data_IF_968295463751
#
_entry.id   IF_968295463751
#
_cell.length_a   1.000
_cell.length_b   1.000
_cell.length_c   1.000
_cell.angle_alpha   90.00
_cell.angle_beta   90.00
_cell.angle_gamma   90.00
#
_symmetry.space_group_name_H-M   'P 1'
#
loop_
_entity.id
_entity.type
_entity.pdbx_description
1 polymer ?
#
# COMPACT_ATOMS: atom_id res chain seq x y z
N UNK A 1 -7.59 45.85 47.26
CA UNK A 1 -7.68 44.07 47.27
C UNK A 1 -6.89 44.29 45.22
N UNK A 2 -5.96 43.51 45.52
CA UNK A 2 -5.03 43.54 44.65
C UNK A 2 -5.61 41.76 43.81
N UNK A 3 -5.94 41.77 43.07
CA UNK A 3 -6.16 40.18 42.25
C UNK A 3 -5.57 39.85 40.86
N UNK A 4 -4.35 39.37 40.92
CA UNK A 4 -3.31 39.41 39.39
C UNK A 4 -3.72 38.29 38.87
N UNK A 5 -4.70 37.84 38.10
CA UNK A 5 -4.81 37.02 36.78
C UNK A 5 -3.55 36.59 35.96
N UNK A 6 -3.16 35.57 36.50
CA UNK A 6 -2.01 34.70 35.64
C UNK A 6 -2.60 34.12 34.44
N UNK A 7 -2.39 34.68 33.20
CA UNK A 7 -3.08 33.62 31.94
C UNK A 7 -1.64 32.80 31.23
N UNK A 8 -1.80 31.34 31.83
CA UNK A 8 -0.77 30.87 30.93
C UNK A 8 -1.16 29.94 30.17
N UNK A 9 -0.81 30.52 28.72
CA UNK A 9 -0.62 30.50 27.80
C UNK A 9 0.43 29.27 27.51
N UNK A 10 0.24 27.81 27.15
CA UNK A 10 1.21 26.81 27.23
C UNK A 10 0.79 26.82 25.00
N UNK A 11 1.68 27.47 24.23
CA UNK A 11 2.02 27.28 23.48
C UNK A 11 3.26 26.22 23.09
N UNK A 12 2.89 24.85 23.07
CA UNK A 12 3.15 23.76 22.35
C UNK A 12 3.57 23.84 20.88
N UNK A 13 4.56 24.57 20.27
CA UNK A 13 4.93 24.31 19.23
C UNK A 13 5.89 23.23 18.90
N UNK A 14 4.82 21.95 19.38
CA UNK A 14 5.19 20.47 18.64
C UNK A 14 5.88 20.74 17.56
N UNK A 15 7.44 20.91 16.92
CA UNK A 15 7.35 20.74 15.90
C UNK A 15 8.10 19.42 16.15
N UNK A 16 6.89 18.43 15.57
CA UNK A 16 6.99 16.91 15.31
C UNK A 16 8.32 17.08 14.61
N UNK A 17 9.38 16.10 14.66
CA UNK A 17 10.49 15.78 14.11
C UNK A 17 9.89 14.98 13.55
N UNK A 18 9.77 15.36 11.64
CA UNK A 18 9.48 14.00 11.10
C UNK A 18 10.76 13.41 11.06
N UNK A 19 10.30 12.10 12.08
CA UNK A 19 12.02 10.78 12.18
C UNK A 19 11.76 9.94 11.18
N UNK A 20 12.75 10.32 10.13
CA UNK A 20 12.58 9.20 8.66
C UNK A 20 12.63 8.07 9.20
N UNK A 21 11.65 7.75 7.98
CA UNK A 21 11.39 5.96 8.17
C UNK A 21 11.97 5.39 7.33
N UNK A 22 12.62 4.72 8.03
CA UNK A 22 13.45 3.33 7.30
C UNK A 22 13.08 2.52 6.14
N UNK A 23 13.97 2.03 5.39
CA UNK A 23 13.62 0.92 4.88
C UNK A 23 12.87 -0.48 4.97
N UNK A 24 12.98 -0.49 6.48
CA UNK A 24 12.32 -1.77 6.95
C UNK A 24 10.62 -1.08 6.84
N UNK A 25 10.00 0.04 7.18
CA UNK A 25 9.03 0.34 7.60
C UNK A 25 8.18 0.41 5.90
N UNK A 26 8.69 0.94 4.74
CA UNK A 26 8.58 0.50 3.77
C UNK A 26 8.28 -0.74 3.18
N UNK A 27 9.20 -1.77 3.61
CA UNK A 27 9.36 -3.16 3.29
C UNK A 27 7.73 -3.84 4.32
N UNK A 28 7.54 -3.38 5.41
CA UNK A 28 6.02 -4.24 6.09
C UNK A 28 5.34 -2.99 5.55
N UNK A 29 4.96 -2.12 5.51
CA UNK A 29 4.35 -1.35 4.19
C UNK A 29 3.72 -2.55 2.86
N UNK A 30 5.07 -2.49 2.06
CA UNK A 30 4.69 -3.63 1.23
C UNK A 30 4.17 -4.79 1.62
N UNK A 31 4.34 -5.65 2.52
CA UNK A 31 4.14 -6.71 2.87
C UNK A 31 2.45 -6.49 3.33
N UNK A 32 2.00 -5.58 3.92
CA UNK A 32 0.31 -5.45 4.34
C UNK A 32 -0.43 -5.22 3.21
N UNK A 33 0.26 -4.04 1.86
CA UNK A 33 -0.38 -4.16 0.83
C UNK A 33 -0.84 -5.65 0.09
N UNK A 34 0.11 -6.47 0.14
CA UNK A 34 0.33 -8.20 -0.40
C UNK A 34 -0.72 -8.56 0.38
N UNK A 35 -0.93 -8.70 1.60
CA UNK A 35 -2.40 -9.30 2.64
C UNK A 35 -3.34 -8.76 1.87
N UNK A 36 -3.33 -7.33 1.74
CA UNK A 36 -4.54 -6.70 1.38
C UNK A 36 -5.11 -6.81 0.50
N UNK A 37 -4.25 -7.06 -0.71
CA UNK A 37 -4.78 -6.97 -2.03
C UNK A 37 -5.14 -8.74 -1.98
N UNK A 38 -4.79 -9.78 -1.33
CA UNK A 38 -5.12 -11.00 -1.25
C UNK A 38 -6.62 -10.91 -1.17
N UNK A 39 -6.97 -10.05 0.23
CA UNK A 39 -8.16 -9.64 0.70
C UNK A 39 -8.93 -9.61 0.13
N UNK A 40 -9.00 -8.46 -0.78
CA UNK A 40 -9.73 -8.03 -1.80
C UNK A 40 -10.08 -8.91 -2.78
N UNK A 41 -8.83 -10.08 -3.40
CA UNK A 41 -9.09 -11.14 -4.35
C UNK A 41 -9.98 -11.93 -3.72
N UNK A 42 -10.02 -12.26 -2.56
CA UNK A 42 -10.41 -13.56 -1.89
C UNK A 42 -12.22 -13.19 -1.81
N UNK A 43 -12.13 -11.59 -1.40
CA UNK A 43 -13.87 -11.47 -1.47
C UNK A 43 -14.42 -11.11 -2.50
N UNK A 44 -13.29 -10.57 -3.77
CA UNK A 44 -14.31 -10.78 -5.35
C UNK A 44 -14.50 -11.67 -5.65
N UNK A 45 -13.72 -12.61 -5.44
CA UNK A 45 -14.11 -14.20 -5.48
C UNK A 45 -14.96 -14.78 -5.48
N UNK A 46 -15.67 -14.25 -3.58
CA UNK A 46 -16.57 -14.85 -3.28
C UNK A 46 -17.80 -13.90 -2.91
N UNK A 47 -17.86 -12.93 -4.12
CA UNK A 47 -18.88 -12.16 -4.21
C UNK A 47 -19.80 -12.96 -5.32
N UNK A 48 -21.05 -12.63 -5.20
CA UNK A 48 -21.95 -13.70 -5.85
C UNK A 48 -23.53 -12.79 -5.90
N UNK A 49 -23.00 -11.63 -5.18
CA UNK A 49 -24.66 -10.26 -4.88
C UNK A 49 -24.18 -9.66 -3.90
N UNK A 50 -25.54 -8.82 -3.70
CA UNK A 50 -25.03 -7.74 -2.60
C UNK A 50 -24.94 -7.76 -1.31
N UNK A 51 -25.33 -9.13 -1.11
CA UNK A 51 -25.35 -9.52 0.29
C UNK A 51 -23.40 -9.67 0.63
N UNK A 52 -23.26 -9.63 -0.37
CA UNK A 52 -21.21 -9.52 -0.08
C UNK A 52 -20.75 -8.35 -0.58
N UNK A 53 -21.42 -7.30 -0.49
CA UNK A 53 -21.03 -5.59 -0.79
C UNK A 53 -20.42 -5.43 0.13
N UNK A 54 -20.24 -5.53 1.68
CA UNK A 54 -19.94 -5.13 2.95
C UNK A 54 -18.63 -6.00 3.05
N UNK A 55 -18.40 -6.86 2.67
CA UNK A 55 -16.84 -7.86 2.77
C UNK A 55 -15.89 -7.17 1.69
N UNK A 56 -16.55 -6.74 0.34
CA UNK A 56 -15.62 -6.65 -0.37
C UNK A 56 -15.53 -4.91 -0.21
N UNK A 57 -16.45 -4.22 0.25
CA UNK A 57 -16.13 -2.92 0.30
C UNK A 57 -14.80 -2.76 1.43
N UNK A 58 -15.09 -3.40 2.55
CA UNK A 58 -13.92 -3.55 3.58
C UNK A 58 -12.70 -3.60 3.29
N UNK A 59 -12.23 -4.75 2.33
CA UNK A 59 -11.11 -5.18 1.57
C UNK A 59 -10.74 -4.10 0.39
N UNK A 60 -11.53 -3.59 -0.03
CA UNK A 60 -11.30 -2.65 -0.74
C UNK A 60 -10.66 -1.43 -0.17
N UNK A 61 -11.22 -0.83 0.94
CA UNK A 61 -10.93 0.30 1.49
C UNK A 61 -9.87 -0.33 2.64
N UNK A 62 -9.53 -1.06 3.06
CA UNK A 62 -8.76 -1.48 3.96
C UNK A 62 -7.17 -1.50 3.12
N UNK A 63 -6.94 -1.40 1.72
CA UNK A 63 -6.30 -1.42 0.33
C UNK A 63 -6.03 -0.31 0.31
N UNK A 64 -7.13 0.78 -0.14
CA UNK A 64 -6.60 1.85 -0.61
C UNK A 64 -6.11 2.52 1.21
N UNK A 65 -7.05 2.48 2.17
CA UNK A 65 -5.81 2.31 3.57
C UNK A 65 -4.63 2.59 3.42
N UNK A 66 -3.88 0.96 3.31
CA UNK A 66 -3.05 1.13 3.47
C UNK A 66 -2.02 1.10 2.40
N UNK A 67 -2.08 1.85 0.96
CA UNK A 67 -1.14 2.25 -0.19
C UNK A 67 -1.20 3.53 0.36
N UNK A 68 -1.80 4.26 0.95
CA UNK A 68 -2.22 6.10 1.66
C UNK A 68 -1.54 5.93 2.71
N UNK A 69 -1.20 4.79 3.53
CA UNK A 69 -0.17 5.00 4.48
C UNK A 69 1.11 4.42 3.83
N UNK A 70 1.09 3.48 3.24
CA UNK A 70 2.60 3.36 2.57
C UNK A 70 2.77 4.60 1.91
N UNK A 71 2.09 4.96 1.02
CA UNK A 71 2.78 6.24 0.56
C UNK A 71 3.61 7.36 1.32
N UNK A 72 2.43 7.54 2.30
CA UNK A 72 3.06 8.39 3.23
C UNK A 72 4.26 8.56 3.74
N UNK A 73 4.59 7.06 4.37
CA UNK A 73 5.51 5.98 4.90
C UNK A 73 7.46 6.53 3.85
N UNK A 74 6.87 6.11 2.39
CA UNK A 74 7.57 6.56 1.36
C UNK A 74 8.14 7.35 1.24
N UNK A 75 7.16 8.28 1.54
CA UNK A 75 7.31 10.42 1.38
C UNK A 75 8.48 10.76 2.70
N UNK A 76 8.17 9.81 3.76
CA UNK A 76 9.32 10.08 4.15
C UNK A 76 10.25 9.63 4.98
N UNK A 77 10.51 9.02 4.17
CA UNK A 77 12.20 8.02 3.94
C UNK A 77 13.06 8.75 2.72
N UNK A 78 13.79 9.24 3.28
CA UNK A 78 14.51 10.19 3.23
C UNK A 78 16.41 9.76 2.26
N UNK A 79 16.55 8.74 2.87
CA UNK A 79 17.69 8.04 2.51
C UNK A 79 17.61 6.45 2.09
N UNK A 80 17.71 5.85 1.09
CA UNK A 80 18.07 4.02 0.86
C UNK A 80 19.02 4.15 0.40
N UNK A 81 19.77 2.78 0.74
CA UNK A 81 21.09 2.53 0.43
C UNK A 81 20.93 1.38 -0.93
N UNK A 82 21.61 1.62 -1.79
CA UNK A 82 21.51 0.54 -2.90
C UNK A 82 21.09 -1.05 -2.09
N UNK A 83 21.31 -1.53 -1.26
CA UNK A 83 21.17 -2.70 -1.07
C UNK A 83 19.78 -2.75 -0.60
N UNK A 84 18.92 -1.84 0.37
CA UNK A 84 17.92 -1.72 0.36
C UNK A 84 16.71 -1.30 -0.49
N UNK A 85 17.43 -0.84 -1.47
CA UNK A 85 16.39 -0.11 -2.82
C UNK A 85 16.40 -1.69 -3.62
N UNK A 86 17.49 -2.32 -3.48
CA UNK A 86 17.38 -3.23 -3.89
C UNK A 86 16.22 -4.53 -3.53
N UNK A 87 16.44 -4.37 -2.41
CA UNK A 87 15.49 -5.28 -1.53
C UNK A 87 13.73 -4.82 -1.83
N UNK A 88 13.09 -3.71 -1.33
CA UNK A 88 12.51 -2.98 -2.29
C UNK A 88 11.84 -3.24 -3.41
N UNK A 89 12.96 -3.00 -4.29
CA UNK A 89 12.72 -3.27 -5.68
C UNK A 89 12.21 -4.75 -5.84
N UNK A 90 12.64 -5.83 -5.24
CA UNK A 90 12.33 -7.85 -5.26
C UNK A 90 10.85 -7.63 -4.55
N UNK A 91 10.63 -6.84 -3.57
CA UNK A 91 9.17 -6.72 -2.70
C UNK A 91 7.95 -6.37 -3.87
N UNK A 92 7.90 -5.18 -4.61
CA UNK A 92 7.47 -4.69 -5.28
C UNK A 92 7.20 -5.99 -6.55
N UNK A 93 8.18 -5.98 -7.14
CA UNK A 93 8.33 -7.19 -8.64
C UNK A 93 7.13 -8.16 -7.67
N UNK A 94 7.62 -9.06 -6.62
CA UNK A 94 6.57 -10.07 -6.14
C UNK A 94 5.64 -9.45 -5.59
N UNK A 95 5.18 -8.51 -5.26
CA UNK A 95 3.64 -8.36 -5.26
C UNK A 95 3.06 -8.05 -6.59
N UNK A 96 3.60 -7.85 -7.78
CA UNK A 96 2.94 -7.60 -9.20
C UNK A 96 1.60 -8.66 -9.42
N UNK A 97 2.51 -9.62 -9.35
CA UNK A 97 1.19 -10.86 -9.87
C UNK A 97 -0.39 -10.98 -8.80
N UNK A 98 0.27 -10.57 -7.78
CA UNK A 98 -0.80 -10.84 -6.96
C UNK A 98 -2.15 -9.25 -7.41
N UNK A 99 -1.62 -8.14 -7.63
CA UNK A 99 -2.19 -7.28 -8.17
C UNK A 99 -2.95 -7.71 -9.40
N UNK A 100 -2.45 -8.37 -10.20
CA UNK A 100 -2.71 -8.74 -11.41
C UNK A 100 -3.78 -9.64 -11.06
N UNK A 101 -3.44 -10.78 -10.49
CA UNK A 101 -4.75 -11.40 -9.94
C UNK A 101 -6.04 -10.72 -9.41
N UNK A 102 -5.78 -9.96 -8.65
CA UNK A 102 -7.15 -9.26 -7.76
C UNK A 102 -7.47 -8.45 -9.24
N UNK A 103 -6.90 -8.30 -9.95
CA UNK A 103 -7.51 -7.31 -11.23
C UNK A 103 -8.54 -8.22 -12.62
N UNK A 104 -7.70 -9.41 -12.82
CA UNK A 104 -8.51 -10.58 -12.88
C UNK A 104 -10.01 -10.89 -12.58
N UNK A 105 -9.28 -11.36 -11.10
CA UNK A 105 -10.80 -11.55 -10.27
C UNK A 105 -11.86 -10.57 -10.52
N UNK A 106 -11.25 -9.58 -10.56
CA UNK A 106 -12.60 -8.54 -10.15
C UNK A 106 -13.75 -8.38 -11.55
N UNK A 107 -12.52 -8.65 -12.80
CA UNK A 107 -12.82 -8.89 -14.06
C UNK A 107 -13.43 -10.27 -14.40
N UNK A 108 -13.12 -10.81 -13.50
CA UNK A 108 -14.19 -12.31 -14.06
C UNK A 108 -15.16 -12.54 -13.39
N UNK A 109 -15.85 -11.49 -12.30
CA UNK A 109 -16.90 -11.04 -11.90
C UNK A 109 -17.91 -10.18 -12.26
N UNK A 110 -17.68 -9.59 -13.38
CA UNK A 110 -18.05 -8.67 -14.66
C UNK A 110 -19.67 -8.34 -14.45
N UNK A 111 -20.13 -9.55 -14.52
CA UNK A 111 -21.49 -9.60 -15.06
C UNK A 111 -22.06 -9.99 -13.43
N UNK A 112 -21.67 -10.51 -12.24
CA UNK A 112 -21.87 -10.71 -11.15
C UNK A 112 -21.88 -8.90 -10.36
N UNK A 113 -21.37 -8.16 -10.84
CA UNK A 113 -21.05 -6.96 -10.29
C UNK A 113 -22.63 -5.65 -11.29
N UNK A 114 -22.61 -6.23 -12.48
CA UNK A 114 -23.92 -5.75 -13.36
C UNK A 114 -24.90 -6.52 -12.84
N UNK A 115 -25.19 -7.32 -12.44
CA UNK A 115 -26.31 -8.24 -11.76
C UNK A 115 -27.01 -7.53 -10.60
N UNK A 116 -26.10 -6.91 -10.06
CA UNK A 116 -25.75 -5.97 -8.65
C UNK A 116 -26.17 -4.66 -8.66
N UNK A 117 -26.15 -4.45 -10.29
CA UNK A 117 -26.27 -2.68 -10.33
C UNK A 117 -25.28 -1.97 -9.47
N UNK A 118 -23.75 -2.52 -9.20
CA UNK A 118 -22.27 -1.74 -8.88
C UNK A 118 -21.13 -1.47 -9.67
N UNK A 119 -21.32 -2.07 -11.22
CA UNK A 119 -20.51 -2.28 -12.15
C UNK A 119 -19.71 -1.02 -12.53
N UNK A 120 -20.77 0.57 -12.16
CA UNK A 120 -19.84 1.50 -11.90
C UNK A 120 -19.03 2.22 -11.23
N UNK A 121 -19.78 1.56 -9.56
CA UNK A 121 -19.09 1.83 -8.85
C UNK A 121 -17.86 0.79 -8.50
N UNK A 122 -17.68 -0.17 -9.05
CA UNK A 122 -16.71 -1.14 -9.53
C UNK A 122 -15.88 -0.25 -10.38
N UNK A 123 -15.76 -0.07 -11.39
CA UNK A 123 -15.04 0.68 -11.94
C UNK A 123 -14.37 1.80 -11.77
N UNK A 124 -15.16 2.74 -10.81
CA UNK A 124 -14.51 3.81 -10.41
C UNK A 124 -13.29 3.73 -8.94
N UNK A 125 -13.82 2.69 -8.32
CA UNK A 125 -13.17 2.18 -7.16
C UNK A 125 -11.30 1.30 -7.67
N UNK A 126 -11.41 0.54 -8.98
CA UNK A 126 -10.48 0.67 -10.15
C UNK A 126 -9.52 1.67 -9.91
N UNK A 127 -10.20 2.74 -10.96
CA UNK A 127 -9.55 3.79 -10.85
C UNK A 127 -8.96 4.63 -10.25
N UNK A 128 -9.33 4.69 -8.57
CA UNK A 128 -9.28 4.95 -7.70
C UNK A 128 -7.78 4.25 -6.99
N UNK A 129 -8.08 3.51 -6.91
CA UNK A 129 -6.64 2.62 -7.13
C UNK A 129 -5.41 2.28 -7.96
N UNK A 130 -5.76 2.49 -8.68
CA UNK A 130 -4.77 3.05 -9.86
C UNK A 130 -3.83 3.85 -9.75
N UNK A 131 -5.06 5.20 -9.63
CA UNK A 131 -4.59 6.51 -8.75
C UNK A 131 -3.02 6.63 -7.52
N UNK A 132 -3.67 5.86 -6.56
CA UNK A 132 -2.87 5.78 -5.63
C UNK A 132 -2.22 5.07 -5.77
N UNK A 133 -1.99 3.70 -6.34
CA UNK A 133 -0.84 2.93 -7.03
C UNK A 133 0.19 3.54 -7.62
N UNK A 134 -0.25 4.43 -8.68
CA UNK A 134 0.50 5.27 -9.34
C UNK A 134 1.53 6.10 -8.17
N UNK A 135 0.86 7.00 -7.19
CA UNK A 135 1.27 7.96 -6.04
C UNK A 135 2.48 7.21 -5.36
N UNK A 136 1.84 5.97 -4.68
CA UNK A 136 2.94 5.23 -4.17
C UNK A 136 4.09 4.93 -5.21
N UNK A 137 3.79 4.26 -6.11
CA UNK A 137 5.08 4.01 -7.43
C UNK A 137 6.23 5.27 -6.92
N UNK A 138 5.40 6.47 -7.96
CA UNK A 138 6.40 7.54 -7.57
C UNK A 138 6.86 8.15 -6.64
N UNK A 139 6.20 7.90 -5.08
CA UNK A 139 7.33 7.73 -3.96
C UNK A 139 8.49 7.13 -3.69
N UNK A 140 7.76 5.73 -4.00
CA UNK A 140 9.29 4.72 -3.88
C UNK A 140 10.27 5.45 -5.07
N UNK A 141 10.11 5.41 -5.78
CA UNK A 141 10.92 5.97 -7.05
C UNK A 141 11.61 7.44 -6.72
N UNK A 142 11.26 7.98 -6.12
CA UNK A 142 11.65 9.67 -5.41
C UNK A 142 12.79 9.07 -4.41
N UNK A 143 12.62 7.93 -3.55
CA UNK A 143 13.11 7.93 -2.32
C UNK A 143 14.42 6.50 -2.74
N UNK A 144 14.09 6.03 -4.11
CA UNK A 144 14.75 4.68 -4.43
C UNK A 144 16.30 5.80 -4.68
N UNK A 145 17.40 4.91 -4.68
CA UNK A 145 18.57 4.98 -5.02
C UNK A 145 18.56 5.50 -6.71
N UNK A 146 20.04 5.69 -6.89
CA UNK A 146 19.85 6.20 -8.48
C UNK A 146 20.01 4.74 -9.24
N UNK A 147 20.56 3.69 -9.47
CA UNK A 147 20.40 2.25 -9.48
C UNK A 147 19.30 1.64 -9.48
N UNK A 148 18.34 1.93 -8.53
CA UNK A 148 17.24 1.47 -8.69
C UNK A 148 15.48 2.06 -9.31
N UNK A 149 16.03 3.16 -10.10
CA UNK A 149 15.31 4.28 -10.64
C UNK A 149 14.17 3.54 -11.94
N UNK A 150 15.24 3.09 -12.55
CA UNK A 150 14.93 2.01 -13.76
C UNK A 150 13.78 1.15 -13.59
N UNK A 151 14.57 0.37 -12.79
CA UNK A 151 13.61 -0.95 -12.24
C UNK A 151 11.99 -0.45 -11.74
N UNK A 152 12.31 0.71 -10.76
CA UNK A 152 11.01 1.10 -10.14
C UNK A 152 10.09 1.41 -11.23
N UNK A 153 10.53 2.11 -12.16
CA UNK A 153 9.92 3.00 -13.45
C UNK A 153 9.36 1.81 -14.34
N UNK A 154 10.09 0.79 -14.46
CA UNK A 154 9.49 -0.48 -15.48
C UNK A 154 8.40 -0.94 -14.83
N UNK A 155 8.86 -1.58 -13.40
CA UNK A 155 7.19 -1.57 -12.48
C UNK A 155 6.20 -0.85 -12.42
N UNK A 156 6.09 0.67 -12.36
CA UNK A 156 4.88 1.38 -12.09
C UNK A 156 4.23 0.93 -13.46
N UNK A 157 5.29 1.02 -14.90
CA UNK A 157 4.21 1.23 -16.03
C UNK A 157 4.02 -0.23 -16.29
N UNK A 158 4.68 -1.38 -15.48
CA UNK A 158 3.57 -2.99 -15.47
C UNK A 158 2.23 -2.26 -14.81
N UNK A 159 2.15 -2.01 -13.53
CA UNK A 159 1.63 -2.23 -12.44
C UNK A 159 0.11 -0.95 -13.56
N UNK A 160 0.33 0.22 -13.77
CA UNK A 160 -0.43 0.58 -14.83
C UNK A 160 -1.22 0.21 -15.89
N UNK A 161 -0.49 -0.32 -16.49
CA UNK A 161 -0.50 -1.18 -17.98
C UNK A 161 -1.78 -2.69 -17.70
N UNK A 162 -1.62 -2.93 -15.84
CA UNK A 162 -2.52 -3.98 -15.63
C UNK A 162 -3.84 -3.20 -15.80
N UNK A 163 -3.60 -2.14 -14.69
CA UNK A 163 -5.26 -1.62 -14.69
C UNK A 163 -5.73 -1.08 -15.56
N UNK A 164 -5.29 -0.57 -16.69
CA UNK A 164 -5.49 -0.13 -18.22
C UNK A 164 -6.41 -1.23 -18.82
N UNK A 165 -5.71 -2.10 -19.05
CA UNK A 165 -6.19 -3.49 -19.37
C UNK A 165 -7.24 -4.14 -18.83
N UNK A 166 -7.57 -4.09 -17.56
CA UNK A 166 -8.86 -4.97 -16.10
C UNK A 166 -9.88 -3.58 -17.27
N UNK A 167 -9.44 -2.51 -17.11
CA UNK A 167 -10.14 -1.75 -17.52
C UNK A 167 -11.25 -1.48 -18.88
N UNK A 168 -9.69 -2.09 -20.00
CA UNK A 168 -10.49 -1.25 -21.25
C UNK A 168 -10.66 -2.73 -21.56
N UNK A 169 -9.80 -3.64 -21.69
CA UNK A 169 -9.78 -4.89 -22.08
C UNK A 169 -10.47 -6.14 -21.49
N UNK A 170 -11.08 -5.64 -19.94
CA UNK A 170 -12.00 -6.43 -19.06
C UNK A 170 -10.37 -8.06 -19.12
N UNK A 171 -9.74 -7.88 -19.35
CA UNK A 171 -8.54 -8.90 -18.64
C UNK A 171 -7.61 -8.21 -17.97
N UNK A 172 -6.30 -8.67 -17.35
CA UNK A 172 -5.02 -8.06 -16.70
C UNK A 172 -4.11 -8.75 -17.06
N UNK A 173 -2.98 -8.38 -17.77
CA UNK A 173 -1.58 -8.90 -18.06
C UNK A 173 -0.74 -8.35 -17.91
N UNK A 174 -0.22 -8.97 -16.88
CA UNK A 174 1.44 -9.00 -15.93
C UNK A 174 2.69 -9.45 -16.75
N UNK A 175 2.78 -9.80 -17.82
CA UNK A 175 3.93 -10.16 -18.21
C UNK A 175 5.20 -9.11 -18.78
N UNK A 176 5.11 -7.83 -18.11
CA UNK A 176 5.62 -7.06 -18.26
C UNK A 176 6.73 -7.31 -17.09
N UNK A 177 6.23 -8.25 -16.05
CA UNK A 177 6.89 -8.23 -14.54
C UNK A 177 8.28 -9.14 -14.74
N UNK A 178 8.56 -10.05 -15.83
CA UNK A 178 9.59 -10.31 -16.18
C UNK A 178 10.96 -9.35 -16.94
N UNK A 179 10.34 -8.27 -16.70
CA UNK A 179 11.43 -7.26 -17.78
C UNK A 179 11.71 -6.50 -16.17
N UNK A 180 11.53 -6.12 -15.53
CA UNK A 180 12.00 -5.32 -14.31
C UNK A 180 13.25 -5.81 -13.50
N UNK A 181 14.69 -5.27 -14.18
CA UNK A 181 15.74 -5.48 -14.10
C UNK A 181 16.15 -3.99 -13.05
N UNK A 182 16.89 -4.53 -12.00
CA UNK A 182 17.89 -3.43 -11.37
C UNK A 182 19.00 -3.43 -12.10
N UNK A 183 19.26 -2.17 -12.32
CA UNK A 183 20.70 -1.44 -13.16
C UNK A 183 21.93 -1.53 -12.46
N UNK A 184 22.19 -1.01 -10.97
CA UNK A 184 22.52 -0.52 -10.32
C UNK A 184 23.45 -1.38 -9.86
N UNK A 185 23.56 -2.84 -9.61
CA UNK A 185 24.20 -4.04 -9.19
C UNK A 185 25.44 -4.52 -9.94
N UNK A 186 26.74 -3.41 -9.30
CA UNK A 186 27.75 -3.46 -9.41
C UNK A 186 28.81 -4.41 -10.92
N UNK A 187 29.14 -4.00 -11.89
CA UNK A 187 30.01 -4.04 -12.74
C UNK A 187 31.00 -4.08 -11.55
N UNK A 188 31.89 -5.21 -10.99
CA UNK A 188 32.46 -4.41 -10.30
C UNK A 188 33.62 -4.89 -11.53
N UNK A 189 33.89 -3.83 -12.19
CA UNK A 189 35.05 -3.86 -12.81
C UNK A 189 36.19 -4.36 -12.50
N UNK A 190 36.28 -5.28 -12.50
CA UNK A 190 37.84 -5.64 -12.51
C UNK A 190 38.77 -4.91 -13.24
N UNK A 191 39.77 -4.11 -12.46
CA UNK A 191 40.17 -3.12 -13.14
C UNK A 191 41.37 -4.31 -13.80
N UNK A 192 41.89 -4.04 -14.92
CA UNK A 192 42.78 -4.77 -16.28
C UNK A 192 43.90 -4.97 -14.28
N UNK A 193 44.12 -6.01 -14.23
CA UNK A 193 45.33 -6.29 -13.72
C UNK A 193 46.89 -6.25 -14.41
N UNK A 194 47.14 -4.84 -14.54
CA UNK A 194 48.48 -4.80 -14.83
C UNK A 194 49.24 -5.95 -13.86
N UNK A 195 50.02 -6.93 -14.93
CA UNK A 195 50.76 -7.59 -14.36
C UNK A 195 51.99 -7.49 -14.45
N UNK A 196 52.16 -6.51 -13.46
CA UNK A 196 53.67 -5.79 -13.61
C UNK A 196 54.55 -7.12 -13.38
N UNK A 197 55.07 -7.62 -13.89
CA UNK A 197 56.49 -9.03 -13.45
C UNK A 197 58.23 -8.09 -13.64
N UNK A 198 58.18 -7.91 -12.07
CA UNK A 198 59.39 -7.59 -12.17
C UNK A 198 59.76 -8.40 -10.34
N UNK A 199 60.80 -9.60 -11.10
CA UNK A 199 61.23 -10.10 -9.96
C UNK A 199 62.28 -9.59 -9.03
N UNK A 200 61.83 -9.28 -8.02
CA UNK A 200 63.35 -8.79 -6.63
C UNK A 200 63.05 -10.39 -5.45
N UNK A 201 64.22 -10.64 -5.36
CA UNK A 201 64.47 -11.55 -4.65
C UNK A 201 64.66 -11.12 -3.28
N UNK A 202 64.10 -11.31 -1.54
CA UNK A 202 65.15 -12.12 -0.65
C UNK A 202 65.08 -11.51 0.71
N UNK A 203 65.21 -11.22 1.75
CA UNK A 203 64.65 -13.09 2.80
C UNK A 203 64.21 -13.13 4.19
N UNK A 204 63.81 -14.25 4.14
CA UNK A 204 63.25 -15.25 5.34
C UNK A 204 64.06 -14.60 6.67
N UNK A 205 63.19 -14.31 7.80
CA UNK A 205 64.04 -14.78 9.09
C UNK A 205 61.98 -14.98 10.22
N UNK A 206 61.71 -16.20 10.03
CA UNK A 206 62.11 -17.20 11.38
C UNK A 206 61.67 -16.47 13.00
N UNK A 207 60.57 -16.64 13.63
CA UNK A 207 60.69 -16.95 14.93
C UNK A 207 58.97 -16.93 15.09
N UNK A 208 58.25 -18.12 15.52
CA UNK A 208 58.12 -19.23 16.15
C UNK A 208 57.38 -18.44 17.47
N UNK A 209 55.61 -19.38 17.92
CA UNK A 209 55.57 -19.34 19.27
C UNK A 209 54.04 -20.18 19.04
N UNK A 210 54.19 -21.56 18.95
CA UNK A 210 53.25 -22.42 19.70
C UNK A 210 52.35 -21.93 21.15
N UNK A 211 50.76 -22.16 20.91
CA UNK A 211 50.15 -23.27 21.79
C UNK A 211 49.26 -23.01 21.95
N UNK A 212 48.34 -24.59 21.25
CA UNK A 212 47.26 -25.02 21.68
C UNK A 212 47.06 -25.51 23.18
N UNK A 213 45.61 -25.23 24.18
CA UNK A 213 44.77 -25.99 23.47
C UNK A 213 43.31 -26.15 24.03
N UNK A 214 42.59 -26.63 23.41
CA UNK A 214 41.00 -27.46 23.66
C UNK A 214 40.29 -26.87 25.35
N UNK A 215 38.88 -27.67 24.94
CA UNK A 215 38.14 -27.81 25.53
C UNK A 215 36.52 -26.96 26.34
N UNK A 216 35.42 -26.96 25.84
CA UNK A 216 34.37 -27.21 27.17
C UNK A 216 33.19 -27.17 25.82
N UNK A 217 32.36 -28.52 26.06
CA UNK A 217 31.73 -29.48 26.85
C UNK A 217 30.57 -28.49 27.47
N UNK A 218 29.13 -28.41 27.31
CA UNK A 218 28.31 -27.83 27.88
C UNK A 218 26.62 -27.46 28.03
N UNK A 219 26.23 -28.60 27.81
CA UNK A 219 24.58 -28.18 28.60
C UNK A 219 23.21 -27.97 27.63
N UNK A 220 22.40 -28.78 27.28
CA UNK A 220 20.96 -27.96 26.77
C UNK A 220 20.59 -28.07 28.04
N UNK A 221 19.28 -27.27 28.05
CA UNK A 221 17.93 -27.91 28.87
C UNK A 221 16.78 -28.04 27.63
N UNK A 222 16.28 -29.52 27.42
CA UNK A 222 14.68 -29.71 27.60
C UNK A 222 13.75 -28.87 28.21
N UNK A 223 12.63 -27.46 27.91
CA UNK A 223 11.45 -27.60 28.54
C UNK A 223 10.54 -27.60 27.77
N UNK A 224 9.54 -28.22 27.84
CA UNK A 224 7.86 -28.90 27.58
C UNK A 224 7.50 -27.55 27.03
N UNK A 225 6.26 -29.05 26.01
CA UNK A 225 5.12 -28.83 25.03
C UNK A 225 4.10 -28.36 26.52
N UNK A 226 3.54 -27.42 26.88
CA UNK A 226 2.29 -27.55 27.16
C UNK A 226 1.34 -27.57 26.15
N UNK A 227 0.46 -28.45 25.76
CA UNK A 227 -0.77 -28.68 25.08
C UNK A 227 -2.38 -28.21 26.07
N UNK A 228 -2.54 -26.87 26.26
CA UNK A 228 -4.08 -26.86 26.78
C UNK A 228 -4.96 -26.53 26.02
N UNK A 229 -5.65 -28.02 26.86
CA UNK A 229 -6.99 -27.77 26.22
C UNK A 229 -7.80 -27.24 27.03
N UNK A 230 -8.94 -26.43 26.93
CA UNK A 230 -9.88 -25.50 27.54
C UNK A 230 -11.02 -25.45 26.78
N UNK A 231 -11.79 -26.72 26.98
CA UNK A 231 -13.35 -27.01 26.47
C UNK A 231 -14.09 -26.21 27.59
N UNK A 232 -14.89 -25.03 27.67
CA UNK A 232 -15.77 -24.74 28.31
C UNK A 232 -17.01 -23.03 27.34
N UNK A 233 -17.34 -23.03 27.37
CA UNK A 233 -18.69 -23.48 27.57
C UNK A 233 -20.05 -22.54 27.08
N UNK A 234 -20.94 -22.51 26.36
CA UNK A 234 -21.74 -21.66 26.18
C UNK A 234 -22.78 -20.62 26.93
N UNK A 235 -22.73 -19.45 26.48
CA UNK A 235 -23.45 -18.35 26.81
C UNK A 235 -24.14 -17.53 26.18
N UNK A 236 -25.24 -17.62 26.08
CA UNK A 236 -26.12 -17.41 25.21
C UNK A 236 -27.12 -16.04 25.36
N UNK A 237 -27.12 -15.69 24.09
CA UNK A 237 -27.30 -14.37 23.67
C UNK A 237 -28.78 -13.67 24.36
N UNK A 238 -28.24 -12.61 24.94
CA UNK A 238 -29.55 -11.53 24.36
C UNK A 238 -29.44 -10.61 23.68
N UNK A 239 -30.26 -10.33 22.86
CA UNK A 239 -29.93 -9.04 21.94
C UNK A 239 -31.15 -8.11 22.46
N UNK A 240 -30.52 -6.65 22.28
CA UNK A 240 -31.33 -5.27 23.18
C UNK A 240 -32.03 -5.48 21.21
N UNK A 241 -33.36 -5.56 21.39
CA UNK A 241 -34.25 -4.82 20.41
C UNK A 241 -34.21 -3.19 20.19
N UNK A 242 -34.41 -3.42 18.79
CA UNK A 242 -34.41 -2.18 17.84
C UNK A 242 -35.65 -0.94 18.41
N UNK A 243 -35.43 -0.13 18.36
CA UNK A 243 -36.01 1.15 19.28
C UNK A 243 -36.24 1.99 18.00
N UNK A 244 -37.39 2.04 17.72
CA UNK A 244 -38.03 2.76 16.04
C UNK A 244 -38.44 3.97 16.69
N UNK A 245 -38.04 5.01 16.49
CA UNK A 245 -37.74 6.67 16.76
C UNK A 245 -38.73 7.31 15.38
N UNK A 246 -39.62 7.06 15.00
CA UNK A 246 -40.36 8.01 13.69
C UNK A 246 -40.42 9.48 14.00
N UNK A 247 -39.37 9.78 13.46
CA UNK A 247 -39.59 11.93 13.43
C UNK A 247 -40.61 12.00 12.01
N UNK A 248 -41.46 12.80 11.70
CA UNK A 248 -42.08 13.33 11.14
C UNK A 248 -41.84 13.95 9.67
N UNK A 249 -42.68 13.90 8.59
CA UNK A 249 -41.85 14.06 7.46
C UNK A 249 -42.83 15.43 7.33
N UNK A 250 -41.72 16.81 7.13
CA UNK A 250 -42.41 18.21 6.87
C UNK A 250 -42.54 18.13 5.58
N UNK A 251 -43.56 18.08 5.02
CA UNK A 251 -43.73 18.63 3.74
C UNK A 251 -43.71 20.10 3.29
N UNK A 252 -42.43 20.34 2.81
CA UNK A 252 -42.13 21.83 2.68
C UNK A 252 -42.25 22.17 1.05
N UNK A 253 -43.75 22.82 0.61
CA UNK A 253 -44.51 23.21 -0.71
C UNK A 253 -43.20 24.43 -1.18
N UNK A 254 -42.24 24.53 -2.12
CA UNK A 254 -42.24 25.70 -3.20
C UNK A 254 -41.14 26.24 -3.01
N UNK A 255 -40.17 25.92 -3.96
CA UNK A 255 -38.97 26.68 -4.71
C UNK A 255 -39.16 26.76 -6.01
N UNK A 256 -39.01 27.38 -6.68
CA UNK A 256 -39.40 27.56 -8.33
C UNK A 256 -37.97 27.68 -8.85
N UNK A 257 -37.49 26.61 -10.22
CA UNK A 257 -36.46 26.25 -10.73
C UNK A 257 -36.65 27.44 -11.74
N UNK A 258 -35.83 28.47 -11.88
CA UNK A 258 -35.34 28.91 -13.18
C UNK A 258 -34.66 28.10 -13.99
N UNK A 259 -35.54 27.90 -15.24
CA UNK A 259 -34.85 27.75 -16.44
C UNK A 259 -34.42 28.56 -17.15
N UNK A 260 -32.85 28.53 -16.92
CA UNK A 260 -32.10 29.22 -17.67
C UNK A 260 -31.63 28.82 -18.39
N UNK A 261 -31.94 28.49 -19.92
CA UNK A 261 -31.64 28.39 -21.37
C UNK A 261 -30.11 29.55 -21.93
N UNK A 262 -29.27 29.24 -21.97
CA UNK A 262 -28.08 30.02 -22.13
C UNK A 262 -26.73 29.23 -22.88
N UNK A 263 -26.09 29.31 -24.07
CA UNK A 263 -25.08 28.54 -24.05
C UNK A 263 -24.03 28.61 -23.34
N UNK A 264 -23.55 27.83 -22.39
CA UNK A 264 -22.12 27.78 -21.58
C UNK A 264 -20.98 27.88 -22.60
N UNK A 265 -20.42 29.27 -22.70
CA UNK A 265 -19.28 29.53 -23.42
C UNK A 265 -18.10 29.03 -22.20
N UNK A 266 -17.88 27.92 -22.74
CA UNK A 266 -16.50 27.44 -21.86
C UNK A 266 -14.86 28.29 -21.89
N UNK A 267 -14.91 28.99 -21.15
CA UNK A 267 -13.54 29.45 -20.82
C UNK A 267 -12.27 28.44 -20.67
N UNK A 268 -11.53 28.71 -20.98
CA UNK A 268 -10.54 27.67 -20.63
C UNK A 268 -9.19 28.40 -20.06
N UNK A 269 -8.55 28.19 -18.96
CA UNK A 269 -7.78 28.86 -17.79
C UNK A 269 -8.03 29.04 -16.44
N UNK A 270 -8.00 28.53 -15.49
CA UNK A 270 -7.15 28.84 -14.70
C UNK A 270 -7.27 27.26 -13.73
N UNK A 271 -5.99 26.73 -13.29
CA UNK A 271 -5.36 25.72 -12.68
C UNK A 271 -6.07 25.49 -11.23
N UNK A 272 -6.88 25.56 -11.23
CA UNK A 272 -7.58 25.06 -9.68
C UNK A 272 -7.46 23.66 -9.80
N UNK A 273 -6.69 22.87 -8.92
CA UNK A 273 -7.04 21.54 -9.10
C UNK A 273 -7.99 21.69 -7.62
N UNK A 274 -9.32 21.05 -8.22
CA UNK A 274 -10.00 20.79 -6.72
C UNK A 274 -9.57 19.38 -6.52
N UNK A 275 -8.74 19.11 -5.47
CA UNK A 275 -8.70 18.11 -4.30
C UNK A 275 -10.03 18.04 -4.06
N UNK A 276 -11.03 16.90 -4.97
CA UNK A 276 -12.19 16.37 -4.15
C UNK A 276 -11.64 14.94 -3.56
N UNK A 277 -11.58 15.70 -1.92
CA UNK A 277 -10.90 14.62 -1.49
C UNK A 277 -11.13 13.40 -1.48
N UNK A 278 -11.00 12.14 -1.49
CA UNK A 278 -11.12 10.54 -1.73
C UNK A 278 -11.70 10.09 -1.11
N UNK A 279 -12.10 10.99 -0.08
CA UNK A 279 -13.46 10.44 1.34
C UNK A 279 -14.88 10.77 0.80
N UNK A 280 -14.97 11.55 -0.40
CA UNK A 280 -16.29 11.18 -0.92
C UNK A 280 -17.38 10.43 -1.92
N UNK A 281 -15.86 9.61 -2.46
CA UNK A 281 -17.12 8.60 -3.45
C UNK A 281 -17.62 7.64 -2.45
N UNK A 282 -16.88 7.38 -1.45
CA UNK A 282 -17.10 5.76 -0.42
C UNK A 282 -18.53 6.45 0.48
N UNK A 283 -18.67 7.75 0.65
CA UNK A 283 -20.23 8.40 1.36
C UNK A 283 -21.38 7.84 0.46
N UNK A 284 -21.47 8.45 -0.72
CA UNK A 284 -21.99 8.51 -1.50
C UNK A 284 -23.04 6.50 -1.92
N UNK A 285 -21.87 5.47 -1.92
CA UNK A 285 -22.31 4.33 -1.94
C UNK A 285 -22.60 3.80 -0.38
N UNK A 286 -22.23 4.20 0.66
CA UNK A 286 -22.83 3.88 2.25
C UNK A 286 -24.10 4.37 1.98
N UNK A 287 -25.00 5.66 1.52
CA UNK A 287 -26.17 6.37 1.28
C UNK A 287 -26.87 5.35 0.18
N UNK A 288 -26.57 4.84 -1.15
CA UNK A 288 -27.13 3.77 -1.62
C UNK A 288 -27.07 2.08 -1.31
N UNK A 289 -26.79 1.98 0.37
CA UNK A 289 -27.37 0.55 0.43
C UNK A 289 -28.68 0.86 1.52
N UNK A 290 -28.87 2.06 2.20
CA UNK A 290 -30.19 2.13 3.47
C UNK A 290 -31.05 3.09 2.63
N UNK A 291 -31.05 3.21 1.36
CA UNK A 291 -32.15 3.39 1.00
C UNK A 291 -32.68 2.21 -0.09
#
# INVERSE_FOLDING_TARGET
MKSSVVILALAATGNAAILARDAATVLSDIETLNSNTQSLTTAVNSFSGISDAAGLIAAESGLSDAINKATTDAKATTSVSDSEGSSILDAVKNFIPNIVAALNAVVSKDTAFTSAGVQSVVAGDIASLRTEASDFAAALIAAAPEGAKAGGNAAASCIDAAFENAIATKTADGSCASSVTFEGGSSATSAPVTQSSSAEQVPSSSAAQETSPSTSEGSAPAVSSSTGSEATSGAVVPYPTASTTTTPVVVGTGSAYPTSTGPIQVSPNSGASVKIGMTGIFTILALAIVL
#
